data_IF_389209228488
#
_entry.id   IF_389209228488
#
_cell.length_a   1.000
_cell.length_b   1.000
_cell.length_c   1.000
_cell.angle_alpha   90.00
_cell.angle_beta   90.00
_cell.angle_gamma   90.00
#
_symmetry.space_group_name_H-M   'P 1'
#
loop_
_entity.id
_entity.type
_entity.pdbx_description
1 polymer ?
#
# COMPACT_ATOMS: atom_id res chain seq x y z
N UNK A 1 -32.81 -9.09 -5.46
CA UNK A 1 -33.02 -8.24 -6.41
C UNK A 1 -33.56 -9.64 -7.50
N UNK A 2 -34.89 -10.31 -7.72
CA UNK A 2 -35.93 -11.44 -8.73
C UNK A 2 -35.70 -10.82 -9.64
N UNK A 3 -34.47 -11.29 -10.85
CA UNK A 3 -33.79 -11.51 -12.23
C UNK A 3 -32.78 -10.29 -12.54
N UNK A 4 -32.30 -10.23 -11.94
CA UNK A 4 -30.83 -9.46 -12.68
C UNK A 4 -29.60 -10.63 -11.99
N UNK A 5 -29.31 -11.39 -11.02
CA UNK A 5 -28.77 -12.70 -11.67
C UNK A 5 -29.62 -14.02 -11.95
N UNK A 6 -29.43 -14.56 -13.44
CA UNK A 6 -30.21 -15.53 -13.47
C UNK A 6 -29.87 -16.51 -12.30
N UNK A 7 -31.26 -17.68 -12.01
CA UNK A 7 -31.33 -18.74 -11.18
C UNK A 7 -30.42 -19.80 -12.20
N UNK A 8 -29.35 -20.44 -12.19
CA UNK A 8 -28.38 -21.58 -12.39
C UNK A 8 -28.95 -22.73 -11.67
N UNK A 9 -29.93 -23.09 -10.35
CA UNK A 9 -29.95 -23.98 -10.00
C UNK A 9 -28.55 -24.25 -9.25
N UNK A 10 -28.18 -23.49 -9.42
CA UNK A 10 -26.70 -23.73 -8.85
C UNK A 10 -26.84 -23.73 -6.80
N UNK A 11 -26.21 -24.47 -6.11
CA UNK A 11 -26.10 -24.25 -5.04
C UNK A 11 -24.46 -24.17 -4.52
N UNK A 12 -23.80 -22.96 -4.05
CA UNK A 12 -22.55 -22.66 -3.33
C UNK A 12 -22.64 -23.11 -2.24
N UNK A 13 -21.57 -24.12 -1.77
CA UNK A 13 -21.27 -23.88 -0.30
C UNK A 13 -19.51 -24.06 -0.24
N UNK A 14 -19.16 -22.89 0.85
CA UNK A 14 -17.55 -22.65 1.20
C UNK A 14 -17.07 -22.70 2.42
N UNK A 15 -16.46 -23.16 2.44
CA UNK A 15 -15.61 -24.48 3.81
C UNK A 15 -14.19 -22.73 4.12
N UNK A 16 -14.37 -22.87 5.22
CA UNK A 16 -12.72 -22.01 5.44
C UNK A 16 -12.30 -22.86 6.81
N UNK A 17 -10.83 -23.09 6.47
CA UNK A 17 -10.34 -23.79 7.17
C UNK A 17 -8.93 -22.95 7.36
N UNK A 18 -8.71 -22.53 8.46
CA UNK A 18 -7.12 -21.72 9.05
C UNK A 18 -6.87 -22.87 10.41
N UNK A 19 -5.90 -23.68 9.67
CA UNK A 19 -4.52 -24.16 10.63
C UNK A 19 -3.81 -23.30 11.74
N UNK A 20 -3.90 -24.03 12.89
CA UNK A 20 -3.04 -23.29 14.15
C UNK A 20 -1.37 -23.11 13.75
N UNK A 21 -1.07 -22.02 13.33
CA UNK A 21 0.57 -21.46 13.27
C UNK A 21 0.39 -21.11 12.05
N UNK A 22 -0.78 -21.52 10.53
CA UNK A 22 -0.59 -21.46 9.45
C UNK A 22 -0.82 -19.77 8.91
N UNK A 23 0.31 -19.49 8.10
CA UNK A 23 0.10 -18.47 7.14
C UNK A 23 -1.06 -18.53 6.03
N UNK A 24 -1.14 -19.75 5.77
CA UNK A 24 -2.51 -19.77 4.56
C UNK A 24 -3.99 -20.04 5.27
N UNK A 25 -5.25 -19.09 5.23
CA UNK A 25 -6.30 -20.40 5.12
C UNK A 25 -6.75 -20.25 4.02
N UNK A 26 -7.41 -22.05 4.10
CA UNK A 26 -7.93 -22.63 2.83
C UNK A 26 -9.08 -22.48 2.84
N UNK A 27 -9.46 -22.47 1.63
CA UNK A 27 -11.00 -22.21 1.32
C UNK A 27 -11.27 -22.93 -0.11
N UNK A 28 -12.28 -23.70 0.53
CA UNK A 28 -12.74 -24.51 -0.03
C UNK A 28 -14.47 -24.43 -0.39
N UNK A 29 -14.40 -24.48 -2.05
CA UNK A 29 -15.64 -24.10 -2.47
C UNK A 29 -16.26 -25.16 -3.46
N UNK A 30 -17.83 -25.91 -3.50
CA UNK A 30 -18.34 -26.70 -3.51
C UNK A 30 -19.68 -26.34 -4.31
N UNK A 31 -19.80 -26.58 -5.79
CA UNK A 31 -20.78 -26.39 -6.56
C UNK A 31 -21.43 -27.53 -6.67
N UNK A 32 -22.51 -27.26 -6.36
CA UNK A 32 -24.02 -28.51 -6.79
C UNK A 32 -24.84 -28.23 -7.48
N UNK A 33 -25.28 -28.92 -8.78
CA UNK A 33 -25.97 -28.33 -9.61
C UNK A 33 -27.26 -29.21 -9.53
N UNK A 34 -28.16 -28.21 -9.26
CA UNK A 34 -29.52 -29.37 -8.27
C UNK A 34 -30.06 -29.47 -9.42
N UNK A 35 -30.55 -28.37 -10.65
CA UNK A 35 -31.52 -28.32 -11.15
C UNK A 35 -31.83 -28.97 -12.69
N UNK A 36 -30.11 -28.16 -13.22
CA UNK A 36 -29.50 -28.86 -14.93
C UNK A 36 -28.05 -28.81 -14.61
N UNK A 37 -27.47 -28.79 -15.66
CA UNK A 37 -25.84 -28.72 -15.62
C UNK A 37 -26.05 -27.45 -16.16
N UNK A 38 -24.52 -27.79 -14.83
CA UNK A 38 -23.97 -26.07 -15.31
C UNK A 38 -22.01 -26.07 -15.44
N UNK A 39 -22.11 -24.89 -16.24
CA UNK A 39 -20.82 -25.00 -17.09
C UNK A 39 -20.13 -23.69 -15.66
N UNK A 40 -18.98 -23.64 -14.99
CA UNK A 40 -18.67 -22.40 -14.47
C UNK A 40 -17.20 -22.63 -13.70
N UNK A 41 -16.24 -21.30 -13.99
CA UNK A 41 -14.68 -21.44 -12.93
C UNK A 41 -15.90 -20.34 -11.69
N UNK A 42 -14.65 -21.57 -10.96
CA UNK A 42 -14.88 -20.99 -8.98
C UNK A 42 -13.56 -20.54 -8.85
N UNK A 43 -13.78 -19.16 -7.94
CA UNK A 43 -12.68 -18.85 -7.99
C UNK A 43 -12.84 -17.11 -6.83
N UNK A 44 -11.74 -16.38 -6.68
CA UNK A 44 -12.17 -15.06 -6.12
C UNK A 44 -11.67 -14.18 -6.57
N UNK A 45 -12.15 -12.73 -6.55
CA UNK A 45 -11.27 -11.42 -6.38
C UNK A 45 -10.61 -10.83 -5.63
N UNK A 46 -9.97 -10.55 -5.14
CA UNK A 46 -9.13 -10.26 -4.31
C UNK A 46 -8.61 -8.64 -4.37
N UNK A 47 -9.37 -7.89 -3.85
CA UNK A 47 -9.04 -6.50 -3.87
C UNK A 47 -8.18 -5.61 -3.18
N UNK A 48 -7.15 -5.02 -3.91
CA UNK A 48 -6.27 -4.26 -2.83
C UNK A 48 -6.75 -2.78 -2.76
N UNK A 49 -5.76 -1.93 -1.34
CA UNK A 49 -6.14 -1.03 -1.31
C UNK A 49 -4.93 -0.33 -2.04
N UNK A 50 -4.61 0.24 -3.15
CA UNK A 50 -4.10 1.25 -3.94
C UNK A 50 -3.20 2.25 -3.18
N UNK A 51 -3.72 2.94 -2.09
CA UNK A 51 -3.15 3.66 -1.35
C UNK A 51 -2.26 3.30 -0.20
N UNK A 52 -2.74 2.20 0.13
CA UNK A 52 -1.80 1.44 1.45
C UNK A 52 -0.52 0.60 0.86
N UNK A 53 -0.93 0.01 -0.56
CA UNK A 53 -0.56 -1.43 -0.50
C UNK A 53 0.15 -1.06 -1.95
N UNK A 54 1.12 -2.07 -2.95
CA UNK A 54 1.16 -2.34 -3.80
C UNK A 54 1.29 -3.81 -4.25
N UNK A 55 0.65 -3.90 -5.37
CA UNK A 55 0.82 -5.64 -6.19
C UNK A 55 1.48 -5.68 -5.97
N UNK A 56 2.32 -6.88 -6.49
CA UNK A 56 3.32 -7.55 -6.16
C UNK A 56 2.90 -9.35 -6.82
N UNK A 57 3.72 -9.83 -7.26
CA UNK A 57 3.55 -10.93 -8.29
C UNK A 57 5.15 -11.70 -8.75
N UNK A 58 5.25 -12.87 -8.26
CA UNK A 58 6.49 -13.42 -8.90
C UNK A 58 6.71 -13.42 -10.11
N UNK A 59 7.99 -13.00 -11.01
CA UNK A 59 8.31 -12.64 -12.32
C UNK A 59 8.27 -11.03 -12.39
N UNK A 60 7.26 -10.56 -12.16
CA UNK A 60 7.21 -9.09 -12.60
C UNK A 60 7.14 -8.20 -11.20
N UNK A 61 7.39 -8.50 -9.96
CA UNK A 61 7.16 -7.84 -9.13
C UNK A 61 6.46 -7.34 -8.08
N UNK A 62 6.30 -5.51 -8.80
CA UNK A 62 5.83 -4.51 -8.22
C UNK A 62 5.47 -3.51 -9.83
N UNK A 63 5.53 -4.18 -10.81
CA UNK A 63 5.45 -3.93 -12.21
C UNK A 63 3.95 -4.73 -12.68
N UNK A 64 3.45 -4.26 -13.69
CA UNK A 64 2.22 -4.37 -14.41
C UNK A 64 2.08 -6.06 -14.67
N UNK A 65 1.18 -6.67 -13.98
CA UNK A 65 1.36 -7.94 -14.62
C UNK A 65 1.42 -8.87 -16.17
N UNK A 66 1.83 -9.90 -16.36
CA UNK A 66 2.01 -9.78 -17.54
C UNK A 66 1.01 -10.69 -18.18
N UNK A 67 -0.04 -11.15 -17.51
CA UNK A 67 -1.45 -11.85 -17.70
C UNK A 67 -1.27 -13.75 -18.16
N UNK A 68 0.26 -14.33 -17.96
CA UNK A 68 0.41 -15.60 -17.40
C UNK A 68 -0.13 -16.53 -15.95
N UNK A 69 -0.52 -17.59 -16.25
CA UNK A 69 -0.67 -18.29 -14.84
C UNK A 69 0.15 -18.33 -13.95
N UNK A 70 -0.35 -17.98 -12.62
CA UNK A 70 0.79 -18.27 -11.72
C UNK A 70 0.08 -18.71 -10.20
N UNK A 71 0.94 -19.13 -9.38
CA UNK A 71 0.50 -20.04 -7.90
C UNK A 71 0.38 -18.86 -7.27
N UNK A 72 1.04 -17.56 -6.95
CA UNK A 72 0.85 -16.73 -6.02
C UNK A 72 0.92 -15.34 -6.60
N UNK A 73 -0.14 -14.40 -6.05
CA UNK A 73 -0.78 -13.20 -6.29
C UNK A 73 -0.99 -12.56 -5.28
N UNK A 74 -0.46 -11.05 -5.26
CA UNK A 74 -1.39 -10.35 -4.13
C UNK A 74 -0.58 -9.00 -4.38
N UNK A 75 -0.41 -8.23 -3.21
CA UNK A 75 -0.42 -7.24 -2.52
C UNK A 75 0.67 -7.09 -1.31
N UNK A 76 1.53 -6.18 -1.44
CA UNK A 76 2.60 -5.96 -0.32
C UNK A 76 2.21 -4.77 0.46
N UNK A 77 2.11 -4.18 1.60
CA UNK A 77 2.00 -3.03 1.95
C UNK A 77 2.91 -1.92 1.74
N UNK A 78 3.10 -0.85 1.47
CA UNK A 78 3.81 0.09 1.31
C UNK A 78 4.88 0.15 2.19
N UNK A 79 4.84 0.39 3.20
CA UNK A 79 5.58 0.40 4.30
C UNK A 79 5.91 -0.90 5.04
N UNK A 80 5.69 -1.87 4.83
CA UNK A 80 6.08 -3.11 5.18
C UNK A 80 5.03 -3.53 5.96
N UNK A 81 3.93 -2.95 6.28
CA UNK A 81 2.60 -3.64 7.43
C UNK A 81 2.31 -4.69 7.02
N UNK A 82 2.51 -5.64 5.95
CA UNK A 82 2.39 -7.24 5.88
C UNK A 82 2.08 -7.42 4.16
N UNK A 83 1.84 -8.86 3.69
CA UNK A 83 1.40 -8.84 2.84
C UNK A 83 -0.13 -9.92 3.13
N UNK A 84 -0.71 -9.80 1.50
CA UNK A 84 -1.72 -10.62 1.14
C UNK A 84 -1.92 -10.94 -0.23
N UNK A 85 -2.03 -12.51 -0.36
CA UNK A 85 -2.21 -12.87 -1.43
C UNK A 85 -3.23 -14.16 -1.43
N UNK A 86 -3.51 -14.01 -3.00
CA UNK A 86 -4.06 -15.25 -3.45
C UNK A 86 -3.63 -16.47 -4.18
N UNK A 87 -3.49 -17.92 -3.82
CA UNK A 87 -2.65 -18.81 -3.87
C UNK A 87 -3.50 -19.71 -4.46
N UNK A 88 -3.30 -20.47 -5.69
CA UNK A 88 -3.84 -21.87 -6.25
C UNK A 88 -3.51 -22.90 -5.36
N UNK A 89 -4.68 -23.76 -5.32
CA UNK A 89 -4.53 -25.07 -4.73
C UNK A 89 -3.49 -26.01 -4.72
N UNK A 90 -3.55 -27.04 -4.66
CA UNK A 90 -2.41 -28.33 -4.28
C UNK A 90 -2.11 -28.16 -6.24
N UNK A 91 -1.19 -28.30 -6.67
CA UNK A 91 -0.96 -28.52 -8.21
C UNK A 91 -1.45 -27.75 -8.93
N UNK A 92 -2.52 -26.73 -8.33
CA UNK A 92 -2.87 -25.46 -9.18
C UNK A 92 -2.58 -24.39 -9.44
N UNK A 93 -2.81 -23.47 -10.52
CA UNK A 93 -2.39 -22.29 -10.63
C UNK A 93 -3.55 -21.47 -11.01
N UNK A 94 -3.49 -20.17 -10.38
CA UNK A 94 -4.84 -19.26 -10.47
C UNK A 94 -4.78 -18.75 -12.38
N UNK A 95 -5.96 -18.62 -12.88
CA UNK A 95 -6.02 -18.72 -14.12
C UNK A 95 -6.59 -17.21 -14.12
N UNK A 96 -5.97 -15.97 -14.88
CA UNK A 96 -6.59 -14.93 -15.67
C UNK A 96 -7.67 -14.88 -16.64
N UNK A 97 -6.84 -16.22 -17.12
CA UNK A 97 -8.04 -16.42 -18.90
C UNK A 97 -8.84 -15.33 -19.43
N UNK A 98 -9.98 -15.12 -19.80
CA UNK A 98 -11.29 -14.17 -20.29
C UNK A 98 -11.55 -13.25 -18.87
N UNK A 99 -11.10 -13.00 -17.99
CA UNK A 99 -11.44 -12.25 -16.38
C UNK A 99 -10.30 -11.25 -16.58
N UNK A 100 -9.49 -11.62 -17.56
CA UNK A 100 -8.35 -10.05 -17.56
C UNK A 100 -9.15 -8.52 -17.62
N UNK A 101 -10.21 -8.42 -18.17
CA UNK A 101 -10.81 -7.30 -18.58
C UNK A 101 -11.41 -6.64 -16.72
N UNK A 102 -11.57 -7.45 -16.17
CA UNK A 102 -11.99 -7.46 -14.42
C UNK A 102 -11.15 -6.60 -13.93
N UNK A 103 -9.89 -7.13 -14.02
CA UNK A 103 -8.39 -6.61 -13.71
C UNK A 103 -8.20 -5.22 -14.04
N UNK A 104 -9.01 -5.01 -15.30
CA UNK A 104 -8.87 -3.31 -15.64
C UNK A 104 -9.89 -2.37 -14.97
N UNK A 105 -10.36 -2.97 -14.10
CA UNK A 105 -11.96 -2.53 -13.58
C UNK A 105 -11.32 -1.39 -12.20
N UNK A 106 -10.02 -2.05 -11.41
CA UNK A 106 -10.14 -1.59 -9.90
C UNK A 106 -9.01 -2.60 -10.22
N UNK A 107 -7.92 -2.17 -9.06
CA UNK A 107 -6.50 -2.77 -7.96
C UNK A 107 -7.21 -4.54 -7.93
N UNK A 108 -7.27 -5.60 -8.03
CA UNK A 108 -7.58 -6.53 -8.19
C UNK A 108 -6.18 -8.03 -8.46
N UNK A 109 -6.20 -8.63 -7.91
CA UNK A 109 -6.33 -10.16 -8.33
C UNK A 109 -7.14 -10.43 -8.48
N UNK A 110 -6.88 -11.65 -9.58
CA UNK A 110 -8.12 -12.61 -9.85
C UNK A 110 -7.16 -13.64 -9.96
N UNK A 111 -8.29 -14.67 -9.31
CA UNK A 111 -7.77 -15.99 -9.07
C UNK A 111 -9.20 -16.97 -9.40
N UNK A 112 -8.72 -17.78 -10.47
CA UNK A 112 -10.15 -19.01 -11.14
C UNK A 112 -9.39 -20.15 -11.22
N UNK A 113 -10.10 -21.25 -10.60
CA UNK A 113 -9.55 -22.47 -11.26
C UNK A 113 -9.99 -22.80 -12.46
N UNK A 114 -10.10 -23.40 -13.40
CA UNK A 114 -10.06 -24.34 -14.32
C UNK A 114 -11.54 -24.03 -14.57
N UNK A 115 -12.46 -24.01 -15.84
CA UNK A 115 -13.95 -23.77 -16.17
C UNK A 115 -14.51 -25.35 -15.90
N UNK A 116 -15.16 -25.93 -14.85
CA UNK A 116 -15.61 -26.93 -14.81
C UNK A 116 -17.04 -27.21 -15.26
N UNK A 117 -18.04 -28.53 -15.84
CA UNK A 117 -19.02 -29.16 -16.09
C UNK A 117 -19.63 -29.63 -14.92
N UNK A 118 -20.80 -29.43 -14.37
CA UNK A 118 -21.36 -30.30 -13.28
C UNK A 118 -22.34 -30.42 -14.09
N UNK A 119 -22.66 -32.19 -13.87
CA UNK A 119 -24.13 -32.35 -14.38
C UNK A 119 -24.47 -32.55 -13.06
N UNK A 120 -26.24 -32.64 -13.73
CA UNK A 120 -26.96 -32.38 -12.70
C UNK A 120 -27.56 -33.67 -12.01
N UNK A 121 -27.16 -33.05 -10.58
CA UNK A 121 -27.35 -34.02 -9.36
C UNK A 121 -25.76 -34.00 -8.70
N UNK A 122 -24.88 -33.48 -9.52
CA UNK A 122 -23.70 -33.78 -8.65
C UNK A 122 -23.08 -32.57 -8.83
N UNK A 123 -21.59 -32.88 -7.93
CA UNK A 123 -20.86 -31.43 -7.05
C UNK A 123 -19.25 -31.38 -7.59
N UNK A 124 -18.88 -30.29 -7.80
CA UNK A 124 -17.39 -29.94 -8.07
C UNK A 124 -16.79 -29.41 -7.19
N UNK A 125 -15.79 -29.21 -6.78
CA UNK A 125 -15.14 -28.77 -5.53
C UNK A 125 -13.72 -28.18 -6.09
N UNK A 126 -13.51 -26.71 -6.15
CA UNK A 126 -12.07 -25.91 -5.97
C UNK A 126 -11.76 -25.48 -4.73
N UNK A 127 -10.06 -26.06 -4.34
CA UNK A 127 -9.73 -25.24 -3.51
C UNK A 127 -8.65 -24.18 -3.79
N UNK A 128 -8.46 -23.34 -2.78
CA UNK A 128 -7.14 -22.28 -3.12
C UNK A 128 -7.25 -21.53 -1.59
N UNK A 129 -6.21 -20.86 -1.24
CA UNK A 129 -5.83 -20.05 -0.01
C UNK A 129 -5.89 -19.10 -0.49
N UNK A 130 -5.71 -18.01 1.02
CA UNK A 130 -5.63 -16.63 1.47
C UNK A 130 -4.66 -16.56 1.81
N UNK A 131 -3.14 -15.94 1.34
CA UNK A 131 -2.11 -15.57 1.96
C UNK A 131 -2.12 -14.85 3.22
N UNK A 132 -1.41 -14.55 4.33
CA UNK A 132 -1.65 -13.44 4.91
C UNK A 132 0.23 -13.64 5.87
N UNK A 133 0.96 -12.65 5.33
CA UNK A 133 2.19 -12.46 5.78
C UNK A 133 3.08 -11.37 6.14
N UNK A 134 4.29 -11.26 7.28
CA UNK A 134 4.58 -10.01 7.43
C UNK A 134 5.18 -9.64 5.91
N UNK A 135 5.52 -10.56 5.12
CA UNK A 135 5.88 -10.00 3.76
C UNK A 135 5.74 -11.38 2.89
N UNK A 136 6.49 -11.08 1.47
CA UNK A 136 5.87 -12.55 0.35
C UNK A 136 6.77 -13.81 0.96
N UNK A 137 8.00 -13.79 1.09
CA UNK A 137 8.87 -14.67 1.59
C UNK A 137 7.63 -15.70 2.73
N UNK A 138 7.18 -15.75 3.81
CA UNK A 138 6.74 -16.09 4.88
C UNK A 138 5.40 -16.84 4.07
N UNK A 139 4.59 -16.24 2.82
CA UNK A 139 3.33 -16.67 2.16
C UNK A 139 4.45 -17.79 1.06
N UNK A 140 5.16 -17.31 0.10
CA UNK A 140 5.79 -18.32 -0.47
C UNK A 140 6.09 -19.67 0.21
N UNK A 141 6.91 -19.19 1.30
CA UNK A 141 7.33 -20.96 2.27
C UNK A 141 6.55 -21.44 2.65
N UNK A 142 5.43 -21.25 3.07
CA UNK A 142 4.34 -21.93 3.22
C UNK A 142 3.50 -22.58 2.24
N UNK A 143 3.45 -21.48 0.93
CA UNK A 143 3.30 -22.03 -0.10
C UNK A 143 4.19 -23.56 -0.61
N UNK A 144 5.60 -23.57 -0.35
CA UNK A 144 6.24 -24.75 -0.87
C UNK A 144 6.01 -25.96 -0.12
N UNK A 145 6.00 -25.50 1.31
CA UNK A 145 5.38 -26.61 2.09
C UNK A 145 3.93 -26.66 1.80
N UNK A 146 2.73 -26.52 1.34
CA UNK A 146 1.84 -27.18 1.29
C UNK A 146 1.67 -28.00 -0.05
N UNK A 147 3.04 -27.74 -1.08
CA UNK A 147 2.85 -28.53 -2.48
C UNK A 147 4.48 -29.72 -2.37
N UNK A 148 4.60 -29.84 -1.08
CA UNK A 148 6.00 -30.58 -0.97
C UNK A 148 6.69 -30.49 -1.76
N UNK A 149 6.83 -29.33 -2.51
CA UNK A 149 8.32 -28.92 -2.76
C UNK A 149 9.66 -29.25 -2.00
N UNK A 150 11.02 -29.60 -2.36
CA UNK A 150 11.84 -29.50 -1.97
C UNK A 150 12.47 -28.15 -1.56
N UNK A 151 13.01 -27.86 -0.85
CA UNK A 151 13.47 -26.35 -0.77
C UNK A 151 15.14 -26.39 -0.46
N UNK A 152 15.79 -25.32 -0.39
CA UNK A 152 16.76 -24.70 0.06
C UNK A 152 16.94 -23.75 0.66
N UNK A 153 17.27 -23.21 1.85
CA UNK A 153 16.87 -21.92 2.15
C UNK A 153 18.33 -20.59 1.74
N UNK A 154 18.02 -19.91 1.60
CA UNK A 154 18.28 -18.32 0.77
C UNK A 154 18.67 -17.32 2.11
N UNK A 155 19.41 -17.00 3.00
CA UNK A 155 19.77 -16.36 4.03
C UNK A 155 21.12 -15.29 3.72
N UNK A 156 20.45 -13.92 4.74
CA UNK A 156 21.71 -13.42 4.52
C UNK A 156 21.22 -11.70 5.48
N UNK A 157 22.28 -10.85 5.54
CA UNK A 157 22.50 -10.16 6.37
C UNK A 157 22.48 -8.61 5.62
N UNK A 158 21.08 -7.58 5.31
CA UNK A 158 21.59 -6.67 4.91
C UNK A 158 22.13 -5.81 5.48
N UNK A 159 23.07 -4.60 5.61
CA UNK A 159 24.22 -3.82 6.36
C UNK A 159 24.23 -2.83 5.10
N UNK A 160 24.92 -1.54 6.28
CA UNK A 160 25.80 -0.30 5.98
C UNK A 160 26.95 -0.11 6.45
N UNK A 161 27.28 1.28 6.24
CA UNK A 161 28.25 1.63 7.01
C UNK A 161 28.21 2.19 8.77
N UNK A 162 26.55 1.99 8.97
CA UNK A 162 26.27 2.47 10.37
C UNK A 162 25.58 0.42 11.19
N UNK A 163 25.89 0.21 10.61
CA UNK A 163 25.46 -1.44 10.85
C UNK A 163 24.16 -2.07 10.58
N UNK A 164 23.49 -3.03 10.89
CA UNK A 164 22.78 -4.19 10.19
C UNK A 164 21.33 -3.16 9.75
N UNK A 165 20.71 -2.97 9.17
CA UNK A 165 19.51 -2.62 8.04
C UNK A 165 18.36 -2.96 7.96
N UNK A 166 17.68 -2.56 9.46
CA UNK A 166 16.22 -3.51 9.39
C UNK A 166 15.08 -2.86 8.62
N UNK A 167 14.33 -3.50 8.24
CA UNK A 167 13.32 -3.36 7.45
C UNK A 167 13.51 -3.22 5.61
N UNK A 168 14.80 -3.41 5.35
CA UNK A 168 15.03 -3.47 4.21
C UNK A 168 14.09 -4.63 3.27
N UNK A 169 13.46 -4.42 1.91
CA UNK A 169 13.34 -5.54 1.46
C UNK A 169 14.37 -5.80 0.76
N UNK A 170 14.15 -7.33 0.57
CA UNK A 170 15.26 -8.21 -0.15
C UNK A 170 14.63 -9.18 -0.88
N UNK A 171 14.66 -8.38 -2.66
CA UNK A 171 13.83 -9.05 -4.06
C UNK A 171 15.06 -10.74 -3.59
N UNK A 172 14.65 -12.06 -3.86
CA UNK A 172 15.02 -13.33 -4.16
C UNK A 172 14.66 -13.38 -5.39
N UNK A 173 16.25 -14.43 -5.87
CA UNK A 173 15.51 -14.69 -7.62
C UNK A 173 16.13 -16.05 -7.19
N UNK A 174 15.12 -17.29 -8.15
CA UNK A 174 15.63 -18.93 -8.38
C UNK A 174 15.46 -18.69 -9.37
N UNK A 175 16.88 -18.88 -10.07
CA UNK A 175 17.31 -19.15 -11.41
C UNK A 175 16.94 -17.88 -12.52
N UNK A 176 17.54 -17.13 -12.18
CA UNK A 176 17.47 -15.58 -12.84
C UNK A 176 15.90 -14.66 -12.56
N UNK A 177 15.27 -15.43 -12.01
CA UNK A 177 13.52 -15.19 -12.22
C UNK A 177 13.13 -14.87 -10.55
N UNK A 178 12.75 -13.42 -10.39
CA UNK A 178 12.02 -13.02 -9.55
C UNK A 178 11.05 -13.83 -9.01
N UNK A 179 11.18 -14.67 -7.70
CA UNK A 179 10.74 -15.82 -7.31
C UNK A 179 9.95 -15.00 -5.82
N UNK A 180 10.61 -14.60 -4.87
CA UNK A 180 10.15 -13.75 -3.63
C UNK A 180 10.66 -12.49 -3.03
N UNK A 181 9.72 -11.85 -2.21
CA UNK A 181 10.31 -11.06 -1.49
C UNK A 181 10.84 -11.10 0.36
N UNK A 182 11.50 -11.08 0.97
CA UNK A 182 11.53 -10.51 2.17
C UNK A 182 11.75 -9.41 2.70
N UNK A 183 11.19 -9.28 3.80
CA UNK A 183 11.53 -8.27 5.20
C UNK A 183 12.67 -8.23 5.70
N UNK A 184 13.76 -7.44 5.81
CA UNK A 184 14.90 -7.88 7.15
C UNK A 184 14.19 -7.38 8.68
N UNK A 185 14.94 -8.07 9.38
CA UNK A 185 14.45 -7.73 10.77
C UNK A 185 15.40 -6.81 11.85
N UNK A 186 15.19 -6.62 12.66
CA UNK A 186 15.72 -5.35 13.59
C UNK A 186 17.47 -5.60 13.59
N UNK A 187 18.15 -7.13 13.30
CA UNK A 187 19.44 -7.16 13.32
C UNK A 187 19.79 -7.31 11.64
N UNK A 188 18.87 -6.83 10.60
CA UNK A 188 19.13 -6.61 9.07
C UNK A 188 19.02 -8.52 9.03
N UNK A 189 18.71 -9.08 8.98
CA UNK A 189 18.72 -10.78 8.56
C UNK A 189 17.06 -10.87 7.77
N UNK A 190 17.41 -11.84 7.11
CA UNK A 190 16.40 -11.96 6.07
C UNK A 190 16.59 -13.46 5.82
N UNK A 191 15.72 -14.51 5.60
CA UNK A 191 15.48 -15.73 5.58
C UNK A 191 14.13 -16.16 4.08
N UNK A 192 14.42 -16.83 3.59
CA UNK A 192 13.57 -17.45 2.42
C UNK A 192 13.63 -18.95 1.72
N UNK A 193 12.96 -19.36 1.63
CA UNK A 193 13.17 -20.83 0.92
C UNK A 193 12.86 -21.04 -0.56
N UNK A 194 13.68 -21.54 -1.79
CA UNK A 194 13.90 -21.48 -2.78
C UNK A 194 13.70 -23.15 -3.19
N UNK A 195 13.10 -23.89 -4.57
CA UNK A 195 13.71 -24.88 -4.92
C UNK A 195 14.87 -25.17 -4.37
N UNK A 196 15.62 -26.31 -4.09
CA UNK A 196 16.56 -27.02 -3.88
C UNK A 196 17.25 -26.98 -4.73
N UNK A 197 16.94 -26.97 -6.28
CA UNK A 197 18.06 -27.03 -7.14
C UNK A 197 18.36 -25.87 -8.06
N UNK A 198 17.69 -24.93 -7.82
CA UNK A 198 17.80 -23.10 -8.02
C UNK A 198 19.02 -23.02 -7.79
N UNK A 199 19.34 -21.69 -8.48
CA UNK A 199 20.01 -21.05 -8.63
C UNK A 199 20.02 -19.74 -7.56
N UNK A 200 20.30 -19.17 -6.22
CA UNK A 200 19.75 -18.30 -5.75
C UNK A 200 20.37 -16.77 -5.58
N UNK A 201 19.64 -15.59 -6.13
CA UNK A 201 20.56 -14.35 -6.06
C UNK A 201 19.54 -13.46 -5.13
N UNK A 202 20.28 -12.42 -4.70
CA UNK A 202 19.32 -11.31 -3.91
C UNK A 202 19.72 -9.84 -4.66
N UNK A 203 18.63 -8.71 -3.97
CA UNK A 203 19.09 -7.65 -4.29
C UNK A 203 18.25 -6.92 -3.44
N UNK A 204 18.49 -6.07 -2.15
CA UNK A 204 18.77 -5.40 -0.75
C UNK A 204 17.92 -3.97 -1.74
N UNK A 205 16.57 -3.55 -0.90
CA UNK A 205 16.18 -2.09 -0.92
C UNK A 205 15.73 -1.39 0.24
N UNK A 206 16.16 -0.09 -0.04
CA UNK A 206 16.05 0.44 1.22
C UNK A 206 15.47 1.67 0.80
N UNK A 207 15.26 2.14 -0.60
CA UNK A 207 14.97 3.24 -0.93
C UNK A 207 13.63 4.13 -0.28
N UNK A 208 12.63 3.14 -0.06
CA UNK A 208 11.12 3.25 0.23
C UNK A 208 10.38 4.35 -1.02
N UNK A 209 8.86 4.42 -0.70
CA UNK A 209 8.28 5.80 -1.63
C UNK A 209 8.84 6.62 -2.00
N UNK A 210 9.00 7.29 -0.40
CA UNK A 210 9.44 8.61 -0.38
C UNK A 210 8.42 9.57 -0.31
N UNK A 211 7.86 8.75 0.22
CA UNK A 211 6.67 9.79 1.28
C UNK A 211 5.96 9.74 2.64
N UNK A 212 5.92 11.25 2.66
CA UNK A 212 6.55 11.56 4.67
C UNK A 212 5.00 11.93 5.27
N UNK A 213 4.20 11.44 5.63
CA UNK A 213 2.92 11.73 5.78
C UNK A 213 2.92 12.00 7.69
N UNK A 214 2.86 13.07 7.47
CA UNK A 214 3.04 13.50 10.04
C UNK A 214 2.33 12.54 10.57
N UNK A 215 2.42 11.02 10.30
CA UNK A 215 1.18 10.31 11.01
C UNK A 215 2.26 10.02 12.22
N UNK A 216 1.30 9.82 13.53
CA UNK A 216 1.80 9.26 14.48
C UNK A 216 2.76 7.58 14.43
N UNK A 217 3.79 7.53 14.72
CA UNK A 217 4.66 6.32 14.16
C UNK A 217 4.37 4.89 14.59
N UNK A 218 4.00 3.85 13.68
CA UNK A 218 3.09 2.82 14.09
C UNK A 218 1.96 3.02 13.81
N UNK A 219 1.19 3.80 13.65
CA UNK A 219 -0.28 4.16 13.52
C UNK A 219 -0.52 3.47 11.96
N UNK A 220 -1.49 2.49 12.13
CA UNK A 220 -2.33 1.92 10.97
C UNK A 220 -3.24 2.79 9.95
N UNK A 221 -3.76 2.75 9.22
CA UNK A 221 -4.80 3.40 8.38
C UNK A 221 -6.33 2.59 8.77
N UNK A 222 -7.24 3.57 8.93
CA UNK A 222 -8.88 3.27 9.73
C UNK A 222 -9.30 2.71 8.52
N UNK A 223 -10.15 1.58 8.40
CA UNK A 223 -11.45 1.44 7.73
C UNK A 223 -13.05 1.95 7.60
N UNK A 224 -13.45 3.21 7.87
CA UNK A 224 -14.48 3.65 8.38
C UNK A 224 -15.60 2.75 8.49
N UNK A 225 -15.28 1.52 7.52
CA UNK A 225 -16.65 0.70 7.50
C UNK A 225 -16.32 -0.41 8.69
N UNK A 226 -15.30 -0.72 9.11
CA UNK A 226 -14.50 -1.27 9.26
C UNK A 226 -15.20 -2.17 11.05
N UNK A 227 -15.15 -3.07 11.75
CA UNK A 227 -15.91 -3.55 12.98
C UNK A 227 -15.17 -2.21 14.07
N UNK A 228 -16.23 -2.03 14.88
CA UNK A 228 -16.16 -0.86 15.73
C UNK A 228 -14.72 -0.45 16.68
N UNK A 229 -14.40 -2.33 16.73
CA UNK A 229 -13.16 -2.39 18.10
C UNK A 229 -12.01 -2.09 17.18
N UNK A 230 -12.10 -2.78 15.64
CA UNK A 230 -10.82 -2.23 14.76
C UNK A 230 -10.84 -0.58 14.69
N UNK A 231 -11.45 0.08 14.02
CA UNK A 231 -11.42 1.30 14.33
C UNK A 231 -11.21 2.19 15.53
N UNK A 232 -11.38 1.60 16.56
CA UNK A 232 -11.67 2.42 17.59
C UNK A 232 -10.08 2.22 18.03
N UNK A 233 -9.15 0.94 17.89
CA UNK A 233 -7.91 0.86 17.69
C UNK A 233 -7.15 1.36 16.95
N UNK A 234 -7.53 1.60 15.86
CA UNK A 234 -6.70 2.29 14.64
C UNK A 234 -6.27 4.56 15.14
N UNK A 235 -8.04 4.39 15.61
CA UNK A 235 -7.85 5.89 16.05
C UNK A 235 -6.74 6.28 17.05
N UNK A 236 -6.92 5.17 18.12
CA UNK A 236 -6.05 5.40 19.38
C UNK A 236 -4.11 5.26 19.18
N UNK A 237 -3.85 4.39 17.95
CA UNK A 237 -2.90 4.48 17.00
C UNK A 237 -2.66 5.67 16.73
N UNK A 238 -3.63 6.28 15.88
CA UNK A 238 -3.40 7.47 15.25
C UNK A 238 -3.76 8.90 16.32
N UNK A 239 -3.06 8.97 17.84
CA UNK A 239 -3.68 9.81 18.63
C UNK A 239 -2.50 9.51 19.58
N UNK A 240 -1.90 7.96 19.62
CA UNK A 240 -0.83 8.05 20.52
C UNK A 240 0.34 7.29 20.16
N UNK A 241 0.47 7.22 18.71
CA UNK A 241 1.06 5.89 17.77
C UNK A 241 0.98 4.70 18.04
N UNK A 242 2.04 3.51 18.30
CA UNK A 242 1.69 2.21 18.14
C UNK A 242 3.07 1.67 17.73
N UNK A 243 3.26 0.55 18.02
CA UNK A 243 4.73 -0.34 17.47
C UNK A 243 5.25 -0.15 16.06
N UNK A 244 6.45 0.20 15.96
CA UNK A 244 7.16 0.60 14.90
C UNK A 244 7.21 -0.21 13.95
N UNK A 245 6.69 -0.23 12.56
CA UNK A 245 7.31 -1.55 11.72
C UNK A 245 8.64 -0.48 10.83
N UNK A 246 9.60 -1.11 11.15
CA UNK A 246 11.15 -0.80 10.54
C UNK A 246 11.29 -0.57 9.23
N UNK A 247 11.63 0.23 8.72
CA UNK A 247 11.76 0.96 6.99
C UNK A 247 12.97 1.27 7.02
N UNK A 248 13.94 0.69 5.83
CA UNK A 248 14.99 1.23 5.66
C UNK A 248 15.28 2.19 4.60
N UNK A 249 14.11 3.49 4.67
CA UNK A 249 14.07 4.29 3.36
C UNK A 249 15.19 4.93 3.66
N UNK A 250 15.31 5.51 2.34
CA UNK A 250 16.75 6.89 1.83
C UNK A 250 17.60 6.14 1.84
N UNK A 251 17.39 4.89 1.99
CA UNK A 251 18.95 3.77 1.29
C UNK A 251 19.42 3.56 0.63
N UNK A 252 18.65 3.92 -0.51
CA UNK A 252 18.67 3.41 -1.91
C UNK A 252 18.90 2.09 -2.35
N UNK A 253 19.07 1.64 -3.15
CA UNK A 253 19.46 0.37 -4.01
C UNK A 253 20.80 -0.22 -3.74
N UNK A 254 20.79 -1.49 -3.68
CA UNK A 254 22.24 -1.96 -3.56
C UNK A 254 22.30 -2.41 -4.82
N UNK A 255 23.85 -3.19 -5.11
CA UNK A 255 23.92 -3.15 -6.61
C UNK A 255 24.41 -4.73 -6.58
N UNK A 256 24.36 -5.52 -7.93
CA UNK A 256 24.93 -6.54 -8.35
C UNK A 256 25.99 -7.30 -7.73
N UNK A 257 27.19 -6.66 -7.78
CA UNK A 257 28.16 -6.46 -7.11
C UNK A 257 28.17 -6.88 -5.52
N UNK A 258 27.68 -6.24 -5.15
CA UNK A 258 27.38 -6.02 -3.85
C UNK A 258 25.47 -6.02 -2.89
N UNK A 259 25.09 -6.97 -3.36
CA UNK A 259 23.60 -7.24 -3.37
C UNK A 259 23.34 -7.10 -1.79
N UNK A 260 23.83 -6.87 -0.51
CA UNK A 260 23.33 -7.10 0.56
C UNK A 260 23.76 -5.82 1.06
N UNK A 261 24.26 -4.81 0.62
CA UNK A 261 25.32 -3.46 1.65
C UNK A 261 23.84 -2.20 0.57
N UNK A 262 23.59 -1.73 1.51
CA UNK A 262 22.75 -0.07 1.07
C UNK A 262 23.56 0.87 1.96
N UNK A 263 23.41 2.09 1.15
CA UNK A 263 23.42 3.21 1.78
C UNK A 263 23.39 3.70 3.75
N UNK A 264 23.71 4.35 4.06
CA UNK A 264 23.45 5.53 4.86
C UNK A 264 21.97 6.66 4.58
N UNK A 265 21.09 6.87 5.01
CA UNK A 265 19.74 7.47 4.79
C UNK A 265 20.70 9.30 5.05
N UNK A 266 20.09 10.24 3.88
CA UNK A 266 20.81 11.59 4.32
C UNK A 266 19.32 11.64 5.00
N UNK A 267 18.92 13.32 6.10
CA UNK A 267 18.05 13.49 6.24
C UNK A 267 17.89 14.92 5.99
N UNK A 268 16.34 15.19 6.29
CA UNK A 268 16.03 16.80 5.88
C UNK A 268 14.93 16.75 7.11
N UNK A 269 15.63 17.70 8.29
CA UNK A 269 14.07 17.98 9.09
C UNK A 269 13.80 19.32 8.58
N UNK A 270 12.33 19.85 8.65
CA UNK A 270 11.74 21.04 7.87
C UNK A 270 10.81 21.03 8.92
N UNK A 271 11.33 22.40 9.72
CA UNK A 271 10.49 23.19 11.04
C UNK A 271 10.00 24.51 10.53
N UNK A 272 8.48 24.45 10.61
CA UNK A 272 7.84 26.04 10.78
C UNK A 272 8.02 26.41 12.19
N UNK A 273 8.23 28.38 12.43
CA UNK A 273 8.43 28.28 13.73
C UNK A 273 7.05 28.86 14.36
N UNK A 274 5.97 28.71 13.52
CA UNK A 274 4.17 28.82 14.04
C UNK A 274 4.16 27.83 14.33
N UNK A 275 4.34 26.34 14.19
CA UNK A 275 3.98 25.42 14.29
C UNK A 275 2.76 24.58 13.56
N UNK A 276 2.04 25.46 12.57
CA UNK A 276 1.21 25.10 11.42
C UNK A 276 1.40 24.03 10.27
N UNK A 277 0.77 23.43 10.02
CA UNK A 277 0.89 22.17 8.69
C UNK A 277 1.53 22.60 7.68
N UNK A 278 2.29 21.93 6.92
CA UNK A 278 2.55 22.25 5.66
C UNK A 278 2.87 21.54 5.14
N UNK A 279 3.77 21.39 3.22
CA UNK A 279 3.78 20.40 2.71
C UNK A 279 5.19 21.00 2.44
N UNK A 280 6.36 19.90 2.15
CA UNK A 280 7.56 19.87 1.15
C UNK A 280 8.10 19.10 0.30
N UNK A 281 8.43 19.62 -0.96
CA UNK A 281 8.86 18.68 -2.16
C UNK A 281 10.22 18.34 -2.33
N UNK A 282 10.80 17.36 -2.51
CA UNK A 282 12.23 17.52 -2.90
C UNK A 282 12.65 17.10 -4.23
N UNK A 283 12.57 18.05 -4.77
CA UNK A 283 13.29 17.43 -6.36
C UNK A 283 14.62 17.23 -6.57
N UNK A 284 15.04 16.27 -7.59
CA UNK A 284 16.13 16.51 -7.84
C UNK A 284 16.87 17.74 -8.61
N UNK A 285 17.75 18.12 -9.04
CA UNK A 285 18.55 19.16 -9.34
C UNK A 285 19.12 18.09 -10.96
N UNK A 286 19.21 17.47 -10.68
CA UNK A 286 19.66 16.60 -11.82
C UNK A 286 18.70 15.33 -12.29
N UNK A 287 18.62 14.53 -13.07
CA UNK A 287 17.61 13.31 -13.44
C UNK A 287 17.56 12.08 -11.91
N UNK A 288 16.59 11.92 -12.00
CA UNK A 288 16.18 10.68 -10.98
C UNK A 288 17.05 9.35 -11.53
N UNK A 289 17.86 8.85 -10.70
CA UNK A 289 18.53 7.83 -11.21
C UNK A 289 17.91 6.12 -11.56
N UNK A 290 18.06 5.81 -12.53
CA UNK A 290 17.24 4.73 -13.65
C UNK A 290 17.33 3.59 -12.06
N UNK A 291 16.11 3.12 -12.07
CA UNK A 291 16.16 1.11 -11.24
C UNK A 291 15.21 0.73 -11.97
N UNK A 292 15.57 -0.56 -11.56
CA UNK A 292 14.05 -1.37 -12.00
C UNK A 292 12.88 -1.29 -11.01
N UNK A 293 11.42 -0.89 -11.63
CA UNK A 293 10.62 -0.70 -11.32
C UNK A 293 9.53 -1.90 -11.07
N UNK A 294 10.03 -3.12 -11.51
CA UNK A 294 10.04 -4.57 -10.96
C UNK A 294 9.82 -4.71 -9.35
N UNK A 295 11.57 -4.54 -8.96
CA UNK A 295 12.03 -4.46 -7.67
C UNK A 295 11.93 -3.54 -6.31
N UNK A 296 11.52 -2.31 -7.44
CA UNK A 296 12.01 -0.52 -6.22
C UNK A 296 10.66 0.24 -6.56
N UNK A 297 10.34 0.34 -5.19
CA UNK A 297 8.87 1.01 -4.86
C UNK A 297 8.71 2.62 -6.06
N UNK A 298 7.86 2.90 -6.96
CA UNK A 298 7.84 4.17 -7.53
C UNK A 298 8.09 5.18 -6.29
N UNK A 299 8.70 5.99 -7.10
CA UNK A 299 8.66 7.65 -6.30
C UNK A 299 7.59 8.74 -6.71
N UNK A 300 7.00 9.71 -5.84
CA UNK A 300 6.14 10.53 -6.21
C UNK A 300 6.59 11.58 -6.94
N UNK A 301 5.63 11.58 -8.32
CA UNK A 301 5.75 12.91 -9.54
C UNK A 301 6.97 13.37 -9.52
N UNK A 302 8.02 12.21 -10.02
CA UNK A 302 8.99 12.51 -10.28
C UNK A 302 10.09 13.20 -9.64
N UNK A 303 9.72 13.66 -8.17
CA UNK A 303 10.46 13.80 -7.08
C UNK A 303 11.32 12.91 -6.03
N UNK A 304 12.33 13.04 -5.93
CA UNK A 304 13.15 12.57 -4.49
C UNK A 304 12.68 12.26 -3.45
N UNK A 305 11.14 13.10 -2.65
CA UNK A 305 10.86 12.56 -1.68
C UNK A 305 9.53 14.00 -1.69
N UNK A 306 8.42 13.96 -0.52
CA UNK A 306 7.39 14.65 -0.79
C UNK A 306 7.16 14.57 0.58
N UNK A 307 6.97 15.18 1.53
CA UNK A 307 6.29 15.58 2.69
C UNK A 307 5.25 16.27 3.37
N UNK A 308 4.04 16.02 4.13
CA UNK A 308 3.48 16.76 4.81
C UNK A 308 3.61 16.55 6.25
N UNK A 309 3.37 17.55 7.00
CA UNK A 309 4.02 18.29 8.51
C UNK A 309 2.20 18.41 8.71
N UNK A 310 1.93 17.90 9.96
CA UNK A 310 0.76 18.11 10.95
C UNK A 310 0.82 19.19 11.66
N UNK A 311 1.99 19.53 12.61
CA UNK A 311 2.21 20.36 13.45
C UNK A 311 3.19 20.65 12.93
N UNK A 312 3.86 21.28 12.29
CA UNK A 312 4.96 22.18 11.82
C UNK A 312 6.42 21.49 11.73
N UNK A 313 6.75 20.25 12.07
CA UNK A 313 7.97 19.33 12.21
C UNK A 313 7.38 18.25 10.74
N UNK A 314 8.05 18.04 9.78
CA UNK A 314 8.53 17.14 9.16
C UNK A 314 9.96 16.31 8.75
N UNK A 315 10.11 15.29 9.18
CA UNK A 315 11.45 14.82 8.30
C UNK A 315 11.33 13.90 7.35
N UNK A 316 12.07 14.03 6.33
CA UNK A 316 12.23 13.83 5.06
C UNK A 316 13.52 12.65 5.22
N UNK A 317 13.50 11.23 4.39
CA UNK A 317 14.91 10.36 4.55
C UNK A 317 15.35 9.96 2.64
N UNK A 318 16.08 10.66 2.24
CA UNK A 318 16.55 10.49 1.02
C UNK A 318 18.24 9.82 0.92
N UNK A 319 18.38 9.18 -0.21
CA UNK A 319 19.95 9.11 -0.42
C UNK A 319 20.86 10.51 -0.64
N UNK A 320 22.02 10.56 -0.56
CA UNK A 320 22.83 11.69 -0.01
C UNK A 320 22.87 12.18 -2.05
N UNK A 321 22.40 13.83 -2.15
CA UNK A 321 22.42 14.67 -3.23
C UNK A 321 21.90 15.79 -2.84
N UNK A 322 22.44 16.47 -4.19
CA UNK A 322 22.07 17.93 -3.71
C UNK A 322 20.37 17.63 -4.27
N UNK A 323 19.45 18.76 -3.90
CA UNK A 323 18.09 18.72 -3.98
C UNK A 323 17.35 20.27 -3.87
N UNK A 324 16.61 20.33 -4.71
CA UNK A 324 15.66 21.73 -4.60
C UNK A 324 14.52 21.53 -3.65
N UNK A 325 14.50 21.88 -2.75
CA UNK A 325 13.78 22.29 -1.33
C UNK A 325 12.73 23.25 -1.57
N UNK A 326 11.10 22.62 -1.73
CA UNK A 326 10.34 23.90 -1.83
C UNK A 326 8.91 23.05 -0.98
N UNK A 327 9.14 24.39 0.58
CA UNK A 327 8.03 24.48 0.94
C UNK A 327 6.85 25.51 1.36
N UNK A 328 5.57 25.31 1.64
CA UNK A 328 4.36 25.96 1.23
C UNK A 328 3.33 25.93 2.62
N UNK A 329 2.18 26.56 2.28
CA UNK A 329 1.18 26.14 2.50
C UNK A 329 -0.23 26.66 2.07
N UNK A 330 -0.48 25.89 0.82
CA UNK A 330 -1.16 26.32 -0.30
C UNK A 330 -1.34 28.01 -0.60
N UNK A 331 -2.46 28.67 -1.00
CA UNK A 331 -2.11 29.90 -2.12
C UNK A 331 -1.73 30.81 -0.88
N UNK A 332 -2.82 30.92 0.51
CA UNK A 332 -2.79 31.87 1.44
C UNK A 332 -0.95 32.22 2.21
N UNK A 333 -0.05 31.50 1.50
CA UNK A 333 1.08 31.91 1.75
C UNK A 333 2.25 31.48 1.16
N UNK A 334 3.51 33.05 1.07
CA UNK A 334 4.19 32.91 0.10
C UNK A 334 5.51 31.22 0.53
N UNK A 335 5.55 30.48 -0.88
CA UNK A 335 6.67 29.35 -0.74
C UNK A 335 7.80 30.00 -0.27
N UNK A 336 8.32 28.94 0.47
CA UNK A 336 9.74 28.67 0.87
C UNK A 336 10.61 28.07 -0.44
N UNK A 337 11.80 28.27 -1.17
CA UNK A 337 12.43 27.57 -2.01
C UNK A 337 14.05 27.87 -1.78
N UNK A 338 14.93 26.59 -1.33
CA UNK A 338 16.28 26.67 -1.38
C UNK A 338 16.85 25.43 -2.05
N UNK A 339 18.04 25.52 -2.38
CA UNK A 339 18.56 24.58 -2.59
C UNK A 339 19.83 23.59 -1.23
N UNK A 340 19.71 22.52 -1.16
CA UNK A 340 20.23 21.73 0.00
C UNK A 340 20.87 20.55 -0.64
N UNK A 341 22.15 20.64 -0.28
CA UNK A 341 23.12 19.36 0.13
C UNK A 341 22.86 18.38 1.20
N UNK A 342 22.33 17.78 0.72
CA UNK A 342 22.26 16.38 1.89
C UNK A 342 23.06 15.43 1.74
N UNK A 343 23.98 14.79 3.03
CA UNK A 343 25.22 13.82 3.29
C UNK A 343 24.54 12.43 3.80
N UNK A 344 24.99 11.53 3.54
CA UNK A 344 25.06 10.52 4.18
C UNK A 344 24.70 10.15 5.69
N UNK A 345 23.93 9.95 6.48
CA UNK A 345 24.24 9.72 7.94
C UNK A 345 24.19 11.20 8.93
N UNK A 346 24.00 12.44 7.94
CA UNK A 346 23.59 13.67 8.34
C UNK A 346 22.31 14.42 8.07
N UNK A 347 22.14 14.94 9.82
CA UNK A 347 20.53 15.61 9.18
C UNK A 347 20.91 17.49 9.32
N UNK A 348 20.10 17.53 7.95
CA UNK A 348 20.09 18.99 7.55
C UNK A 348 18.80 19.54 8.00
N UNK A 349 18.84 20.86 8.65
CA UNK A 349 17.96 21.11 9.17
C UNK A 349 17.64 22.61 8.19
N UNK A 350 16.22 22.84 7.89
CA UNK A 350 15.80 24.19 7.00
C UNK A 350 14.60 24.99 8.20
N UNK A 351 14.38 26.00 8.67
CA UNK A 351 14.02 26.67 9.20
C UNK A 351 13.10 27.70 8.26
N UNK A 352 12.21 27.77 7.71
CA UNK A 352 11.45 28.57 6.48
C UNK A 352 10.42 28.93 7.65
N UNK A 353 10.45 30.44 7.02
CA UNK A 353 9.29 31.29 7.48
C UNK A 353 8.12 31.57 6.00
N UNK A 354 7.19 30.85 6.43
CA UNK A 354 5.97 31.25 5.40
C UNK A 354 4.95 32.32 5.71
N UNK A 355 5.48 33.46 5.14
CA UNK A 355 5.22 35.00 5.12
C UNK A 355 3.29 34.49 4.57
N UNK A 356 2.40 35.21 5.44
CA UNK A 356 1.22 35.13 4.66
C UNK A 356 1.44 36.55 3.54
N UNK A 357 0.66 35.69 2.52
CA UNK A 357 0.51 36.21 1.33
C UNK A 357 -0.29 37.10 1.27
N UNK A 358 -1.89 37.13 1.56
CA UNK A 358 -2.96 38.27 1.83
C UNK A 358 -3.64 37.54 2.84
N UNK A 359 -4.23 38.83 3.44
CA UNK A 359 -5.85 38.24 4.19
C UNK A 359 -6.66 38.13 4.05
N UNK A 360 -7.43 37.11 4.63
CA UNK A 360 -8.97 37.21 3.72
C UNK A 360 -9.92 36.60 4.78
N UNK A 361 -9.93 37.76 5.79
CA UNK A 361 -11.26 37.98 7.09
C UNK A 361 -12.62 37.49 6.26
N UNK A 362 -13.08 36.92 7.45
CA UNK A 362 -14.70 36.70 7.37
C UNK A 362 -14.69 35.87 6.22
N UNK A 363 -13.59 34.85 5.64
CA UNK A 363 -13.78 33.86 4.28
C UNK A 363 -12.70 32.62 4.79
N UNK A 364 -13.69 30.78 4.38
CA UNK A 364 -12.72 29.95 4.96
C UNK A 364 -12.14 29.52 3.24
N UNK A 365 -11.58 28.87 3.28
CA UNK A 365 -11.22 28.39 2.35
C UNK A 365 -11.51 26.88 2.20
N UNK A 366 -12.05 26.03 0.93
CA UNK A 366 -12.91 24.52 1.45
C UNK A 366 -12.11 24.04 0.15
N UNK A 367 -12.65 22.98 0.08
CA UNK A 367 -12.30 21.90 -0.81
C UNK A 367 -13.19 21.01 -0.81
N UNK A 368 -14.31 21.46 -1.73
CA UNK A 368 -15.70 20.96 -1.65
C UNK A 368 -15.98 19.52 -2.59
N UNK A 369 -14.75 19.26 -3.01
CA UNK A 369 -15.11 18.03 -3.80
C UNK A 369 -13.59 17.19 -3.72
N UNK A 370 -13.60 16.02 -2.62
CA UNK A 370 -12.27 15.70 -2.36
C UNK A 370 -12.56 14.40 -2.22
N UNK A 371 -11.49 13.28 -2.27
CA UNK A 371 -11.84 11.80 -2.60
C UNK A 371 -10.48 11.26 -1.81
N UNK A 372 -11.19 10.19 -0.87
CA UNK A 372 -10.07 8.81 -0.39
C UNK A 372 -10.06 7.36 -0.23
N UNK A 373 -10.10 6.96 0.44
CA UNK A 373 -9.88 5.04 0.00
C UNK A 373 -11.20 5.10 0.09
N UNK A 374 -12.40 5.61 0.97
CA UNK A 374 -13.28 4.96 0.99
C UNK A 374 -14.42 5.22 -0.61
N UNK A 375 -13.65 5.80 -1.28
CA UNK A 375 -13.78 6.39 -2.77
C UNK A 375 -13.28 5.06 -3.95
N UNK A 376 -14.11 4.42 -4.82
CA UNK A 376 -13.38 3.65 -5.85
C UNK A 376 -12.04 4.12 -6.34
N UNK A 377 -12.24 5.50 -6.62
CA UNK A 377 -11.16 6.18 -7.65
C UNK A 377 -9.87 6.89 -6.73
N UNK A 378 -9.80 6.51 -5.35
CA UNK A 378 -9.59 7.17 -4.44
C UNK A 378 -8.34 6.59 -4.28
N UNK A 379 -7.19 7.25 -4.48
CA UNK A 379 -5.53 6.70 -4.30
C UNK A 379 -4.70 7.11 -3.10
N UNK A 380 -5.54 7.98 -1.91
CA UNK A 380 -4.96 8.58 -0.73
C UNK A 380 -5.82 7.64 0.65
N UNK A 381 -4.99 7.44 1.53
CA UNK A 381 -5.89 7.31 2.87
C UNK A 381 -6.72 8.07 3.41
N UNK A 382 -7.58 7.86 4.38
CA UNK A 382 -8.57 9.15 4.91
C UNK A 382 -7.61 10.00 5.72
N UNK A 383 -6.55 9.29 6.53
CA UNK A 383 -5.59 10.04 7.37
C UNK A 383 -5.08 11.03 6.59
N UNK A 384 -3.85 10.31 5.29
CA UNK A 384 -3.40 11.20 4.45
C UNK A 384 -4.24 12.33 3.91
N UNK A 385 -5.21 12.10 3.51
CA UNK A 385 -6.04 12.96 2.84
C UNK A 385 -6.06 14.57 3.95
N UNK A 386 -6.48 13.80 5.09
CA UNK A 386 -6.82 15.14 6.11
C UNK A 386 -5.71 15.90 6.35
N UNK A 387 -4.45 15.01 6.45
CA UNK A 387 -3.11 15.43 6.58
C UNK A 387 -2.68 16.86 5.45
N UNK A 388 -2.74 15.65 4.11
CA UNK A 388 -2.69 16.85 2.84
C UNK A 388 -2.85 17.80 2.57
N UNK A 389 -4.39 17.94 3.04
CA UNK A 389 -5.57 19.12 3.01
C UNK A 389 -5.29 20.37 4.20
N UNK A 390 -4.28 19.99 5.47
CA UNK A 390 -4.06 20.81 6.22
C UNK A 390 -2.60 21.38 6.00
N UNK A 391 -1.96 20.22 5.41
CA UNK A 391 -0.69 20.86 5.08
C UNK A 391 -0.94 22.17 3.54
N UNK A 392 -1.59 22.03 2.93
CA UNK A 392 -2.01 22.67 2.18
C UNK A 392 -2.84 24.03 2.08
N UNK A 393 -3.20 24.22 3.46
CA UNK A 393 -4.16 25.44 4.10
C UNK A 393 -5.62 25.73 3.96
N UNK A 394 -6.19 24.41 2.94
CA UNK A 394 -7.73 23.88 3.52
C UNK A 394 -7.62 24.04 5.03
N UNK A 395 -8.92 24.74 5.28
CA UNK A 395 -10.02 25.47 6.35
C UNK A 395 -11.18 24.30 6.85
N UNK A 396 -11.46 23.79 5.14
CA UNK A 396 -12.75 23.12 5.27
C UNK A 396 -13.00 21.80 4.37
N UNK A 397 -12.66 20.93 4.98
CA UNK A 397 -12.42 19.51 4.03
C UNK A 397 -13.99 19.18 3.69
N UNK A 398 -14.21 18.56 2.68
CA UNK A 398 -16.04 17.53 2.14
C UNK A 398 -15.17 16.31 1.72
N UNK A 399 -15.78 15.31 2.38
CA UNK A 399 -15.61 13.78 2.16
C UNK A 399 -16.40 13.91 1.52
N UNK A 400 -16.33 13.34 -0.14
CA UNK A 400 -17.19 13.73 -1.28
C UNK A 400 -17.06 12.29 -1.55
N UNK A 401 -16.54 11.00 -1.05
CA UNK A 401 -16.27 9.89 -1.16
C UNK A 401 -17.66 9.37 -2.34
N UNK A 402 -17.28 8.66 -3.20
CA UNK A 402 -18.30 7.70 -4.13
C UNK A 402 -19.21 7.56 -3.80
N UNK A 403 -20.50 7.51 -3.36
CA UNK A 403 -21.67 6.71 -3.08
C UNK A 403 -21.51 6.12 -1.50
N UNK A 404 -20.33 6.92 -0.56
CA UNK A 404 -19.47 6.47 0.87
C UNK A 404 -19.93 7.46 1.43
N UNK A 405 -20.61 7.87 2.48
CA UNK A 405 -21.14 8.46 3.55
C UNK A 405 -20.19 7.97 4.54
N UNK A 406 -18.18 8.80 4.60
CA UNK A 406 -17.35 8.64 4.95
C UNK A 406 -17.13 9.41 6.39
N UNK A 407 -17.41 9.50 7.84
CA UNK A 407 -17.34 10.40 8.58
C UNK A 407 -15.42 10.98 9.07
N UNK A 408 -15.04 11.86 8.60
CA UNK A 408 -13.49 12.43 8.92
C UNK A 408 -13.19 13.17 10.19
N UNK A 409 -14.25 13.45 10.76
CA UNK A 409 -14.46 14.72 12.27
C UNK A 409 -13.52 13.55 12.93
N UNK A 410 -13.35 12.34 12.97
CA UNK A 410 -12.73 11.52 14.43
C UNK A 410 -11.58 11.80 13.94
N UNK A 411 -10.66 11.77 12.95
CA UNK A 411 -9.48 11.95 12.13
C UNK A 411 -8.91 13.22 12.72
N UNK A 412 -9.75 14.29 12.22
CA UNK A 412 -8.99 15.68 12.56
C UNK A 412 -9.04 16.34 13.84
N UNK A 413 -10.13 15.73 14.41
CA UNK A 413 -9.73 15.36 16.39
C UNK A 413 -8.18 14.63 16.50
N UNK A 414 -8.43 13.26 16.31
CA UNK A 414 -7.23 12.50 16.03
C UNK A 414 -5.44 13.02 16.24
N UNK A 415 -5.66 13.71 15.47
CA UNK A 415 -4.56 14.82 14.56
C UNK A 415 -4.59 16.31 15.15
N UNK A 416 -5.35 16.36 15.94
CA UNK A 416 -5.14 18.04 16.74
C UNK A 416 -5.43 18.78 15.59
N UNK A 417 -5.86 18.58 14.81
CA UNK A 417 -5.71 19.60 13.44
C UNK A 417 -7.28 20.69 13.67
N UNK A 418 -7.70 20.12 14.90
CA UNK A 418 -9.11 21.27 15.22
C UNK A 418 -8.79 22.88 15.48
N UNK A 419 -7.60 22.85 15.20
CA UNK A 419 -7.15 24.72 15.50
C UNK A 419 -7.39 25.03 13.71
N UNK A 420 -6.66 24.32 12.75
CA UNK A 420 -6.95 24.69 11.29
C UNK A 420 -7.73 24.46 10.54
N UNK A 421 -8.42 23.43 10.85
CA UNK A 421 -9.23 22.55 9.72
C UNK A 421 -10.85 22.06 10.43
N UNK A 422 -11.58 22.28 9.78
CA UNK A 422 -12.63 20.83 9.75
C UNK A 422 -13.10 20.37 8.55
N UNK A 423 -14.28 19.13 9.02
CA UNK A 423 -14.45 18.61 7.84
C UNK A 423 -16.37 18.07 7.80
N UNK A 424 -16.47 18.25 6.86
CA UNK A 424 -18.17 18.41 6.63
C UNK A 424 -18.50 16.63 6.07
N UNK A 425 -19.14 16.04 6.42
CA UNK A 425 -19.43 14.79 6.40
C UNK A 425 -20.52 14.86 5.07
N UNK A 426 -20.71 14.22 3.79
CA UNK A 426 -20.74 14.59 2.61
C UNK A 426 -20.44 13.32 1.68
N UNK A 427 -21.45 13.46 0.61
CA UNK A 427 -21.18 12.16 -0.53
C UNK A 427 -20.92 12.69 -1.87
N UNK A 428 -20.24 11.98 -2.65
CA UNK A 428 -20.46 12.75 -4.35
C UNK A 428 -21.63 11.17 -4.87
N UNK A 429 -22.95 11.23 -5.13
CA UNK A 429 -23.43 10.58 -5.09
C UNK A 429 -23.57 10.68 -7.19
N UNK A 430 -23.03 8.84 -7.07
CA UNK A 430 -22.61 8.41 -8.67
C UNK A 430 -23.07 7.45 -9.67
N UNK A 431 -24.87 8.14 -10.12
CA UNK A 431 -25.04 7.46 -10.79
C UNK A 431 -24.33 7.20 -12.46
N UNK A 432 -23.98 6.51 -12.76
CA UNK A 432 -23.64 5.73 -14.45
C UNK A 432 -24.43 6.79 -15.30
N UNK A 433 -25.51 6.84 -15.51
CA UNK A 433 -26.00 7.65 -16.38
C UNK A 433 -26.89 9.25 -16.26
N UNK A 434 -26.38 9.59 -14.85
CA UNK A 434 -26.82 11.27 -14.48
C UNK A 434 -25.95 12.06 -14.45
N UNK A 435 -24.90 11.85 -14.42
CA UNK A 435 -23.31 12.49 -14.12
C UNK A 435 -23.17 12.39 -12.35
N UNK A 436 -22.34 13.01 -11.57
CA UNK A 436 -21.96 12.62 -10.19
C UNK A 436 -22.41 14.42 -9.59
N UNK A 437 -23.12 14.22 -8.52
CA UNK A 437 -23.96 15.16 -7.59
C UNK A 437 -23.06 15.16 -6.31
N UNK A 438 -22.46 16.30 -5.81
CA UNK A 438 -22.21 16.47 -4.38
C UNK A 438 -23.31 16.92 -3.53
N UNK A 439 -23.26 15.81 -2.53
CA UNK A 439 -24.59 16.36 -1.59
C UNK A 439 -23.72 16.56 -0.16
N UNK A 440 -24.08 17.48 0.57
CA UNK A 440 -23.38 18.10 1.57
C UNK A 440 -24.51 19.46 2.55
N UNK A 441 -24.47 19.43 3.75
CA UNK A 441 -23.93 18.41 4.76
C UNK A 441 -24.71 17.02 4.59
N UNK A 442 -24.07 16.05 5.50
CA UNK A 442 -24.84 14.97 5.55
C UNK A 442 -24.77 14.23 6.92
N UNK A 443 -25.63 13.58 7.33
CA UNK A 443 -25.32 12.94 8.83
C UNK A 443 -24.68 11.98 9.27
#
# INVERSE_FOLDING_TARGET
NPGFIPDWGLQLETEYRLEPDSWLLQVQSTGTAAEEEVELAMGDLLFGGPEVSDHWEPRTGLDDADGESRKVAGFIGKYNDGAVALVGGLEAELELGSFAILAELADMVVGFGPTVVIPKGESATYTRFYGVGTDMAVISDAVLAIDGVSTQAVEGVVSAVDGPVAGARVNIFADDVLFTLAVTDDDGAFEAQIPADSTASVLAVGRGPGLFVDHPPGAAPMSPFGAATTRQKALLGLQKGAEVIPMAEGRGVATVDDPLTLGQPAMLLVRVADGLPFTVGLAFTEADPAVDVALVPKRPSSMAAAGWSRDGEVRLLAESGTYNAYVHRGMRYEMHSETVDLVAGVEVVIEPTLALAYEHDGYLIGDPHSHASPSGDGNISMEDRVTVMAAGGVQLHFGTDHDHVADYRPLVAAFGLDEVMRSVVADEVSPVLRGHINAYPLE
#
